data_IF_886437128330
#
_entry.id   IF_886437128330
#
_cell.length_a   1.000
_cell.length_b   1.000
_cell.length_c   1.000
_cell.angle_alpha   90.00
_cell.angle_beta   90.00
_cell.angle_gamma   90.00
#
_symmetry.space_group_name_H-M   'P 1'
#
loop_
_entity.id
_entity.type
_entity.pdbx_description
1 polymer ?
#
# COMPACT_ATOMS: atom_id res chain seq x y z
N UNK A 1 -0.49 25.92 3.33
CA UNK A 1 -1.41 24.39 4.15
C UNK A 1 -1.37 24.73 6.01
N UNK A 2 -2.40 23.96 6.04
CA UNK A 2 -2.70 24.32 7.05
C UNK A 2 -1.45 23.41 8.82
N UNK A 3 -0.83 23.83 9.30
CA UNK A 3 -0.11 23.28 10.33
C UNK A 3 -0.29 22.93 11.19
N UNK A 4 -0.65 21.56 11.44
CA UNK A 4 -1.04 20.88 12.83
C UNK A 4 0.29 21.23 13.71
N UNK A 5 0.01 21.64 15.39
CA UNK A 5 0.64 21.47 16.28
C UNK A 5 0.32 20.71 17.50
N UNK A 6 0.48 20.44 18.38
CA UNK A 6 0.59 19.35 19.62
C UNK A 6 -0.90 20.23 20.35
N UNK A 7 -0.68 21.84 20.27
CA UNK A 7 -1.94 22.87 21.10
C UNK A 7 -3.44 21.96 19.97
N UNK A 8 -3.03 21.46 19.05
CA UNK A 8 -4.46 21.45 18.41
C UNK A 8 -5.43 20.06 18.59
N UNK A 9 -4.31 18.97 19.32
CA UNK A 9 -4.60 17.88 19.32
C UNK A 9 -5.20 17.50 20.76
N UNK A 10 -6.21 17.01 21.21
CA UNK A 10 -6.74 16.89 22.67
C UNK A 10 -6.65 15.32 22.38
N UNK A 11 -6.22 14.30 22.88
CA UNK A 11 -6.12 12.93 23.11
C UNK A 11 -7.19 12.09 24.16
N UNK A 12 -7.25 10.95 23.74
CA UNK A 12 -8.01 10.20 24.59
C UNK A 12 -9.77 10.83 25.09
N UNK A 13 -10.29 11.06 24.17
CA UNK A 13 -11.14 11.58 24.35
C UNK A 13 -12.07 10.52 24.02
N UNK A 14 -13.75 10.65 24.75
CA UNK A 14 -15.09 9.82 24.37
C UNK A 14 -16.64 10.60 24.16
N UNK A 15 -16.98 10.20 23.18
CA UNK A 15 -18.21 10.53 22.80
C UNK A 15 -19.41 9.29 22.80
N UNK A 16 -20.25 9.84 23.23
CA UNK A 16 -21.44 8.67 23.10
C UNK A 16 -21.86 8.39 21.67
N UNK A 17 -21.81 9.27 20.79
CA UNK A 17 -22.40 9.40 19.48
C UNK A 17 -21.27 10.55 18.46
N UNK A 18 -21.70 10.66 17.70
CA UNK A 18 -21.34 11.56 16.38
C UNK A 18 -21.23 12.72 16.77
N UNK A 19 -22.86 13.29 17.23
CA UNK A 19 -23.08 14.39 17.37
C UNK A 19 -22.46 15.12 19.05
N UNK A 20 -22.42 14.05 20.24
CA UNK A 20 -21.06 14.58 21.29
C UNK A 20 -20.07 15.01 20.60
N UNK A 21 -19.73 13.81 19.97
CA UNK A 21 -18.24 14.14 19.46
C UNK A 21 -18.31 15.91 18.56
N UNK A 22 -18.95 16.15 17.93
CA UNK A 22 -19.00 17.12 17.25
C UNK A 22 -19.40 18.48 17.93
N UNK A 23 -20.27 18.72 19.12
CA UNK A 23 -20.14 19.38 20.00
C UNK A 23 -18.86 19.92 20.95
N UNK A 24 -18.41 18.64 21.28
CA UNK A 24 -17.05 18.48 22.28
C UNK A 24 -16.05 19.58 21.06
N UNK A 25 -16.09 18.91 19.88
CA UNK A 25 -15.04 19.84 19.18
C UNK A 25 -15.39 21.16 18.70
N UNK A 26 -16.76 21.33 18.66
CA UNK A 26 -17.01 22.67 18.46
C UNK A 26 -16.75 23.51 19.63
N UNK A 27 -16.97 23.29 21.01
CA UNK A 27 -16.61 23.77 22.07
C UNK A 27 -15.00 23.82 22.22
N UNK A 28 -13.92 23.11 21.61
CA UNK A 28 -12.62 23.54 21.71
C UNK A 28 -12.56 24.39 20.49
N UNK A 29 -12.88 24.57 18.98
CA UNK A 29 -12.82 25.79 18.56
C UNK A 29 -13.49 26.86 19.15
N UNK A 30 -14.14 26.52 19.53
CA UNK A 30 -14.64 28.44 20.42
C UNK A 30 -14.43 28.88 21.51
N UNK A 31 -13.27 27.77 22.47
CA UNK A 31 -12.35 28.13 23.61
C UNK A 31 -11.33 28.60 23.10
N UNK A 32 -10.89 27.97 21.52
CA UNK A 32 -9.48 28.79 22.04
C UNK A 32 -9.21 29.97 20.92
N UNK A 33 -10.79 30.46 21.00
CA UNK A 33 -11.62 31.55 19.96
C UNK A 33 -11.36 31.67 18.79
N UNK A 34 -11.41 30.39 17.88
CA UNK A 34 -11.34 30.19 15.91
C UNK A 34 -12.48 30.86 15.76
N UNK A 35 -13.79 30.29 16.44
CA UNK A 35 -15.30 30.18 15.87
C UNK A 35 -16.19 31.66 16.83
N UNK A 36 -17.32 31.96 16.69
CA UNK A 36 -18.09 32.51 17.67
C UNK A 36 -19.02 31.34 18.42
N UNK A 37 -19.47 31.35 19.12
CA UNK A 37 -20.58 30.90 20.10
C UNK A 37 -21.78 30.61 19.02
N UNK A 38 -22.34 29.64 19.21
CA UNK A 38 -23.04 28.74 17.97
C UNK A 38 -23.00 28.37 16.57
N UNK A 39 -21.23 28.15 16.74
CA UNK A 39 -21.08 27.61 15.20
C UNK A 39 -21.45 25.96 15.32
N UNK A 40 -21.34 25.68 16.60
CA UNK A 40 -21.67 24.07 16.45
C UNK A 40 -23.23 23.81 15.37
N UNK A 41 -23.96 25.45 15.78
CA UNK A 41 -25.08 24.55 14.83
C UNK A 41 -24.34 24.18 13.16
N UNK A 42 -23.78 25.04 12.93
CA UNK A 42 -23.12 24.61 11.63
C UNK A 42 -23.18 23.34 11.07
N UNK A 43 -21.76 22.71 12.47
CA UNK A 43 -21.09 21.71 12.03
C UNK A 43 -22.13 20.52 12.46
N UNK A 44 -23.50 20.74 13.00
CA UNK A 44 -24.19 19.21 13.33
C UNK A 44 -25.04 19.56 11.43
N UNK A 45 -25.91 20.54 11.29
CA UNK A 45 -26.25 20.73 10.08
C UNK A 45 -25.52 20.44 8.93
N UNK A 46 -24.15 20.77 8.96
CA UNK A 46 -23.41 20.37 8.01
C UNK A 46 -23.03 18.23 7.89
N UNK A 47 -23.30 18.00 9.14
CA UNK A 47 -23.35 16.19 9.34
C UNK A 47 -25.03 15.62 9.08
N UNK A 48 -26.00 16.55 9.63
CA UNK A 48 -26.89 15.97 9.08
C UNK A 48 -27.43 16.00 7.74
N UNK A 49 -26.89 17.09 6.68
CA UNK A 49 -26.66 16.87 5.12
C UNK A 49 -26.50 15.73 4.26
N UNK A 50 -24.76 14.97 5.06
CA UNK A 50 -24.06 14.32 4.73
C UNK A 50 -23.19 13.87 5.73
N UNK A 51 -22.73 12.46 5.90
CA UNK A 51 -21.54 11.91 7.19
C UNK A 51 -20.48 13.15 6.40
N UNK A 52 -19.58 13.05 7.46
CA UNK A 52 -18.16 14.02 7.63
C UNK A 52 -16.95 13.10 7.89
N UNK A 53 -17.62 11.69 7.62
CA UNK A 53 -16.57 10.51 7.64
C UNK A 53 -16.10 10.70 6.48
N UNK A 54 -14.60 10.05 6.43
CA UNK A 54 -13.56 10.23 5.01
C UNK A 54 -13.36 8.76 4.80
N UNK A 55 -12.87 8.11 5.91
CA UNK A 55 -12.10 6.63 5.63
C UNK A 55 -11.25 6.73 6.64
N UNK A 56 -10.56 5.34 6.96
CA UNK A 56 -9.72 4.94 7.64
C UNK A 56 -9.75 5.47 9.14
N UNK A 57 -11.18 5.31 9.75
CA UNK A 57 -10.65 5.98 11.25
C UNK A 57 -11.25 7.64 11.13
N UNK A 58 -11.19 8.55 10.59
CA UNK A 58 -11.13 10.09 10.04
C UNK A 58 -12.71 10.63 9.58
N UNK A 59 -12.99 11.46 10.44
CA UNK A 59 -14.04 12.45 10.01
C UNK A 59 -13.72 13.95 9.92
N UNK A 60 -14.26 15.05 9.51
CA UNK A 60 -13.71 16.12 8.98
C UNK A 60 -15.06 16.69 9.42
N UNK A 61 -15.45 17.20 10.70
CA UNK A 61 -16.66 17.98 11.10
C UNK A 61 -16.41 19.04 10.99
N UNK A 62 -17.43 20.23 10.05
CA UNK A 62 -16.93 21.91 9.75
C UNK A 62 -18.59 22.26 9.41
N UNK A 63 -18.51 23.47 9.72
CA UNK A 63 -19.80 24.54 9.56
C UNK A 63 -20.06 24.21 8.09
N UNK A 64 -21.51 25.11 7.75
CA UNK A 64 -21.98 25.24 6.56
C UNK A 64 -21.35 26.69 6.22
N UNK A 65 -22.00 26.79 5.28
CA UNK A 65 -21.34 28.27 4.19
C UNK A 65 -22.01 29.74 4.98
N UNK A 66 -23.23 29.33 5.32
CA UNK A 66 -24.07 30.13 6.63
C UNK A 66 -23.46 30.38 7.54
N UNK A 67 -22.38 29.58 8.62
CA UNK A 67 -21.85 29.82 9.64
C UNK A 67 -21.11 30.39 9.34
N UNK A 68 -20.19 30.94 8.07
CA UNK A 68 -19.11 30.99 7.68
C UNK A 68 -18.43 32.77 8.32
N UNK A 69 -19.69 33.23 8.36
CA UNK A 69 -19.28 34.23 9.13
C UNK A 69 -18.91 34.47 10.59
N UNK A 70 -18.91 33.55 11.04
CA UNK A 70 -18.42 32.83 12.64
C UNK A 70 -17.07 32.42 13.20
N UNK A 71 -16.39 32.33 11.94
CA UNK A 71 -15.48 32.14 12.04
C UNK A 71 -14.30 33.30 12.15
N UNK A 72 -13.75 33.37 13.12
CA UNK A 72 -12.90 34.45 13.62
C UNK A 72 -11.56 34.28 12.57
N UNK A 73 -10.82 33.25 13.14
CA UNK A 73 -9.67 32.57 12.86
C UNK A 73 -9.45 31.61 11.85
N UNK A 74 -8.87 31.30 10.87
CA UNK A 74 -9.09 29.44 10.31
C UNK A 74 -8.36 29.12 11.12
N UNK A 75 -8.73 27.97 11.83
CA UNK A 75 -7.50 26.94 12.36
C UNK A 75 -8.71 25.63 12.68
N UNK A 76 -7.86 24.52 13.56
CA UNK A 76 -8.65 23.24 13.56
C UNK A 76 -8.56 23.22 15.05
N UNK A 77 -9.54 21.90 15.83
CA UNK A 77 -9.15 21.08 16.86
C UNK A 77 -9.13 19.67 16.36
N UNK A 78 -8.32 18.80 16.80
CA UNK A 78 -8.44 17.80 16.14
C UNK A 78 -8.86 16.93 17.91
N UNK A 79 -9.61 15.92 17.62
CA UNK A 79 -9.72 15.16 19.00
C UNK A 79 -9.63 13.69 19.00
N UNK A 80 -9.07 13.04 19.37
CA UNK A 80 -8.63 10.94 19.06
C UNK A 80 -9.61 10.51 20.40
N UNK A 81 -10.01 9.24 19.56
CA UNK A 81 -10.81 8.28 20.11
C UNK A 81 -10.46 6.94 20.09
N UNK A 82 -9.54 6.22 21.35
CA UNK A 82 -9.51 5.18 21.42
C UNK A 82 -10.22 4.28 21.43
N UNK A 83 -10.95 4.38 21.92
CA UNK A 83 -12.44 3.29 21.59
C UNK A 83 -13.58 3.33 20.65
N UNK A 84 -13.07 4.75 19.93
CA UNK A 84 -13.84 4.96 18.72
C UNK A 84 -15.27 5.02 18.99
N UNK A 85 -15.71 6.19 17.54
CA UNK A 85 -17.25 6.89 18.06
C UNK A 85 -17.53 6.16 16.63
N UNK A 86 -19.02 5.48 16.71
CA UNK A 86 -19.74 5.41 15.72
C UNK A 86 -20.43 6.92 14.81
N UNK A 87 -20.05 6.69 13.96
CA UNK A 87 -20.41 7.56 12.88
C UNK A 87 -21.15 7.08 11.93
N UNK A 88 -21.87 6.30 11.95
CA UNK A 88 -23.40 5.96 11.17
C UNK A 88 -22.94 4.91 10.06
N UNK A 89 -23.43 4.58 9.58
CA UNK A 89 -23.17 3.22 8.47
C UNK A 89 -22.17 2.14 8.54
N UNK A 90 -21.83 1.68 10.08
CA UNK A 90 -20.77 1.09 10.16
C UNK A 90 -19.24 1.21 10.69
N UNK A 91 -19.45 2.63 9.67
CA UNK A 91 -18.13 3.12 10.38
C UNK A 91 -17.77 4.07 11.48
N UNK A 92 -16.49 3.40 11.93
CA UNK A 92 -16.00 4.06 13.38
C UNK A 92 -14.97 5.19 13.18
N UNK A 93 -14.99 6.13 13.91
CA UNK A 93 -14.07 7.07 13.69
C UNK A 93 -13.19 7.14 15.25
N UNK A 94 -11.50 7.48 15.00
CA UNK A 94 -10.66 7.65 16.09
C UNK A 94 -9.73 8.63 16.56
N UNK A 95 -10.49 9.46 15.31
CA UNK A 95 -9.89 10.72 14.94
C UNK A 95 -10.55 11.96 14.41
N UNK A 96 -11.19 12.92 15.29
CA UNK A 96 -12.25 13.80 14.30
C UNK A 96 -11.34 15.34 14.36
N UNK A 97 -11.17 15.56 13.11
CA UNK A 97 -10.63 17.07 12.36
C UNK A 97 -11.49 17.93 12.67
N UNK A 98 -11.52 19.09 13.98
CA UNK A 98 -12.81 19.90 13.32
C UNK A 98 -12.21 21.19 12.66
N UNK A 99 -12.94 21.45 12.01
CA UNK A 99 -12.15 22.57 10.72
C UNK A 99 -13.20 23.92 11.13
N UNK A 100 -12.49 24.99 11.27
CA UNK A 100 -12.64 26.30 11.02
C UNK A 100 -12.43 27.42 10.40
N UNK A 101 -13.04 27.54 9.08
CA UNK A 101 -12.25 27.92 8.07
C UNK A 101 -13.36 28.83 7.10
N UNK A 102 -12.13 30.67 6.70
CA UNK A 102 -12.99 31.86 6.50
C UNK A 102 -13.31 31.13 4.71
N UNK A 103 -12.99 30.25 4.08
CA UNK A 103 -12.73 29.74 2.29
C UNK A 103 -12.95 27.99 2.66
N UNK A 104 -12.77 27.89 0.94
CA UNK A 104 -12.49 26.61 0.94
C UNK A 104 -11.06 26.06 1.61
N UNK A 105 -10.61 26.79 2.37
CA UNK A 105 -9.14 25.79 3.26
C UNK A 105 -9.32 24.84 3.63
N UNK A 106 -10.26 24.00 4.13
CA UNK A 106 -10.54 23.12 4.34
C UNK A 106 -10.11 21.55 3.08
N UNK A 107 -10.38 22.02 1.67
CA UNK A 107 -9.74 21.17 0.48
C UNK A 107 -8.34 21.10 0.78
N UNK A 108 -7.34 22.30 1.64
CA UNK A 108 -6.00 21.82 1.67
C UNK A 108 -5.85 20.99 2.56
N UNK A 109 -6.74 20.60 3.96
CA UNK A 109 -6.36 19.68 4.63
C UNK A 109 -7.01 18.27 4.09
N UNK A 110 -7.87 18.45 3.40
CA UNK A 110 -8.17 17.37 2.40
C UNK A 110 -7.10 16.73 1.66
N UNK A 111 -6.62 17.42 0.91
CA UNK A 111 -5.06 17.20 0.08
C UNK A 111 -4.30 16.21 0.41
N UNK A 112 -4.20 16.72 2.04
CA UNK A 112 -2.93 16.30 2.64
C UNK A 112 -3.44 14.95 3.05
N UNK A 113 -4.31 14.87 4.16
CA UNK A 113 -5.26 13.58 4.08
C UNK A 113 -5.13 12.66 3.35
N UNK A 114 -5.73 13.04 1.59
CA UNK A 114 -5.58 11.82 0.74
C UNK A 114 -4.52 10.75 0.61
N UNK A 115 -3.52 10.90 0.80
CA UNK A 115 -2.19 10.11 1.41
C UNK A 115 -2.41 9.02 2.11
N UNK A 116 -3.43 9.63 3.58
CA UNK A 116 -3.78 8.68 4.90
C UNK A 116 -4.71 8.07 4.66
N UNK A 117 -5.76 8.52 3.94
CA UNK A 117 -7.27 7.79 3.54
C UNK A 117 -7.09 6.39 2.93
N UNK A 118 -5.93 6.35 1.74
CA UNK A 118 -5.57 5.15 1.11
C UNK A 118 -4.73 4.13 1.37
N UNK A 119 -4.53 4.29 2.69
CA UNK A 119 -3.50 3.65 3.12
C UNK A 119 -3.63 2.49 4.47
N UNK A 120 -3.35 0.89 4.34
CA UNK A 120 -3.66 0.65 5.30
C UNK A 120 -3.04 0.38 6.44
N UNK A 121 -3.68 0.28 7.65
CA UNK A 121 -3.48 0.10 8.84
C UNK A 121 -3.45 1.26 9.39
N UNK A 122 -3.93 2.77 8.90
CA UNK A 122 -4.02 3.63 9.76
C UNK A 122 -4.90 3.45 10.34
N UNK A 123 -6.12 3.36 10.45
CA UNK A 123 -6.82 2.85 11.33
C UNK A 123 -6.74 2.16 13.32
N UNK A 124 -5.94 1.03 12.78
CA UNK A 124 -5.24 0.38 13.90
C UNK A 124 -4.72 1.69 14.49
N UNK A 125 -3.77 2.50 13.90
CA UNK A 125 -2.46 3.07 14.44
C UNK A 125 -3.07 4.88 14.80
N UNK A 126 -4.44 4.98 14.43
CA UNK A 126 -4.87 6.21 14.75
C UNK A 126 -5.91 5.68 16.22
N UNK A 127 -6.28 4.54 16.36
CA UNK A 127 -6.40 3.93 17.50
C UNK A 127 -5.61 3.78 18.80
N UNK A 128 -4.30 3.66 18.27
CA UNK A 128 -3.39 3.11 19.19
C UNK A 128 -2.41 4.24 19.56
N UNK A 129 -2.68 5.57 18.66
CA UNK A 129 -1.73 6.43 19.35
C UNK A 129 -1.97 6.97 20.72
N UNK A 130 -0.55 6.98 20.84
CA UNK A 130 -0.20 7.45 22.42
C UNK A 130 0.00 9.32 22.78
N UNK A 131 0.85 9.86 21.92
CA UNK A 131 1.07 11.06 22.01
C UNK A 131 0.69 12.13 20.88
N UNK A 132 0.45 13.24 20.72
CA UNK A 132 -0.26 14.44 19.57
C UNK A 132 1.39 13.93 18.68
N UNK A 133 2.44 13.99 19.03
CA UNK A 133 2.93 13.67 17.78
C UNK A 133 2.64 12.47 17.05
N UNK A 134 1.93 11.12 17.46
CA UNK A 134 1.88 10.37 16.62
C UNK A 134 0.57 10.95 15.65
N UNK A 135 -0.28 11.40 16.11
CA UNK A 135 -1.42 11.64 15.45
C UNK A 135 -0.94 12.70 14.22
N UNK A 136 0.18 13.91 14.30
CA UNK A 136 0.09 14.85 13.59
C UNK A 136 1.12 13.98 12.41
N UNK A 137 2.45 13.19 13.21
CA UNK A 137 3.16 12.12 11.76
C UNK A 137 1.85 11.43 11.09
N UNK A 138 1.05 10.72 11.58
CA UNK A 138 -0.31 10.20 10.75
C UNK A 138 -0.51 10.81 9.61
N UNK A 139 -1.22 12.31 9.96
CA UNK A 139 -1.97 12.87 9.23
C UNK A 139 -1.34 13.29 8.24
N UNK A 140 0.21 13.68 9.02
CA UNK A 140 1.14 14.59 8.03
C UNK A 140 1.61 13.12 6.30
N UNK A 141 0.81 12.00 6.64
CA UNK A 141 1.60 11.59 5.39
C UNK A 141 3.33 10.92 5.77
N UNK A 142 3.86 10.99 7.14
CA UNK A 142 5.31 11.22 7.19
C UNK A 142 5.19 9.76 8.06
N UNK A 143 4.05 8.95 7.41
CA UNK A 143 4.20 7.03 8.10
C UNK A 143 4.64 6.68 6.41
N UNK A 144 5.82 6.47 6.37
CA UNK A 144 6.47 5.12 5.78
C UNK A 144 5.18 3.63 5.80
N UNK A 145 4.24 3.56 4.81
CA UNK A 145 3.01 2.66 4.98
C UNK A 145 3.78 1.06 4.46
N UNK A 146 4.49 1.12 3.37
CA UNK A 146 5.20 -0.08 2.72
C UNK A 146 6.54 0.54 2.87
N UNK A 147 7.42 -1.20 3.21
CA UNK A 147 9.01 -0.92 2.91
C UNK A 147 9.57 -0.67 1.79
N UNK A 148 10.32 0.23 1.75
CA UNK A 148 11.24 0.18 0.66
C UNK A 148 11.67 -0.97 -0.24
N UNK A 149 10.92 -1.70 -0.97
CA UNK A 149 11.48 -2.61 -1.89
C UNK A 149 11.11 -2.95 -3.54
N UNK A 150 12.52 -2.53 -3.78
CA UNK A 150 12.27 -2.74 -5.02
C UNK A 150 13.29 -3.11 -6.19
N UNK A 151 13.77 -3.40 -6.84
CA UNK A 151 14.91 -4.35 -7.82
C UNK A 151 16.28 -3.64 -7.50
N UNK A 152 16.42 -2.63 -7.30
CA UNK A 152 17.83 -1.71 -6.55
C UNK A 152 18.14 -2.26 -5.59
N UNK A 153 17.52 -3.20 -4.59
CA UNK A 153 17.59 -3.43 -3.17
C UNK A 153 17.95 -5.04 -3.09
N UNK A 154 17.76 -5.46 -4.26
CA UNK A 154 17.98 -7.19 -4.67
C UNK A 154 19.80 -6.99 -5.25
N UNK A 155 20.13 -8.03 -4.81
CA UNK A 155 21.51 -8.26 -5.79
C UNK A 155 21.86 -10.12 -5.54
N UNK A 156 21.24 -10.66 -7.38
CA UNK A 156 21.66 -11.49 -7.00
C UNK A 156 22.99 -12.22 -7.52
N UNK A 157 23.23 -13.61 -6.96
CA UNK A 157 24.78 -14.16 -6.93
C UNK A 157 25.71 -13.65 -6.59
N UNK A 158 25.91 -12.47 -5.96
CA UNK A 158 27.23 -11.82 -5.53
C UNK A 158 28.46 -12.61 -4.95
N UNK A 159 29.88 -12.51 -5.36
CA UNK A 159 30.69 -13.22 -5.51
C UNK A 159 31.36 -13.36 -3.70
N UNK A 160 30.18 -13.45 -2.74
CA UNK A 160 30.77 -13.13 -1.09
C UNK A 160 30.99 -14.76 -0.84
N UNK A 161 32.28 -14.51 -0.02
CA UNK A 161 33.01 -15.91 1.02
C UNK A 161 32.60 -16.01 1.85
N UNK A 162 31.96 -15.14 2.78
CA UNK A 162 31.55 -14.92 4.21
C UNK A 162 30.33 -14.00 4.55
N UNK A 163 29.51 -14.51 5.68
CA UNK A 163 28.85 -13.46 6.28
C UNK A 163 28.70 -11.73 6.32
N UNK A 164 30.04 -11.15 6.75
CA UNK A 164 30.79 -10.38 6.85
C UNK A 164 30.09 -9.73 5.32
N UNK A 165 30.62 -10.00 4.46
CA UNK A 165 30.47 -9.63 3.00
C UNK A 165 29.03 -9.63 2.55
N UNK A 166 27.86 -10.75 3.12
CA UNK A 166 26.72 -10.42 3.12
C UNK A 166 25.77 -9.61 3.51
N UNK A 167 26.56 -9.19 4.79
CA UNK A 167 25.68 -8.59 5.32
C UNK A 167 26.49 -6.79 5.11
N UNK A 168 27.40 -6.48 4.64
CA UNK A 168 28.06 -5.28 4.17
C UNK A 168 27.35 -4.94 3.25
N UNK A 169 27.17 -5.94 1.96
CA UNK A 169 26.17 -5.52 0.53
C UNK A 169 24.52 -5.22 0.58
N UNK A 170 24.08 -6.27 1.81
CA UNK A 170 22.52 -5.45 2.25
C UNK A 170 22.36 -4.57 2.77
N UNK A 171 23.48 -4.18 3.51
CA UNK A 171 23.13 -3.00 4.12
C UNK A 171 23.76 -1.86 3.34
N UNK A 172 24.38 -1.56 2.29
CA UNK A 172 25.33 -1.09 1.73
C UNK A 172 23.70 -0.42 0.64
N UNK A 173 23.00 -1.94 0.16
CA UNK A 173 22.11 -1.64 -0.99
C UNK A 173 21.47 -0.53 -0.36
N UNK A 174 20.43 -0.61 0.83
CA UNK A 174 19.70 0.02 2.08
C UNK A 174 20.20 1.56 2.11
N UNK A 175 21.42 1.59 2.57
CA UNK A 175 22.16 3.16 2.53
C UNK A 175 22.08 3.63 1.12
N UNK A 176 22.38 2.95 0.21
CA UNK A 176 22.58 3.82 -1.47
C UNK A 176 20.92 4.62 -1.50
N UNK A 177 19.84 3.90 -1.38
CA UNK A 177 18.66 4.26 -1.43
C UNK A 177 18.38 5.51 -0.36
N UNK A 178 18.69 5.65 0.50
CA UNK A 178 18.73 6.81 1.62
C UNK A 178 17.87 5.77 2.77
N UNK A 179 17.37 4.56 2.35
CA UNK A 179 16.38 4.07 4.19
C UNK A 179 17.65 4.29 5.25
N UNK A 180 18.81 3.90 5.28
CA UNK A 180 19.91 3.95 6.36
C UNK A 180 21.09 4.84 6.44
N UNK A 181 21.56 5.18 7.69
CA UNK A 181 23.17 5.92 7.40
C UNK A 181 24.29 4.64 7.59
N UNK A 182 25.47 5.15 7.70
CA UNK A 182 26.44 4.51 6.95
C UNK A 182 26.63 3.48 9.16
N UNK A 183 26.36 4.16 9.59
CA UNK A 183 26.27 3.19 10.99
C UNK A 183 25.27 1.67 11.68
N UNK A 184 24.33 1.92 10.08
CA UNK A 184 23.43 1.00 10.03
C UNK A 184 24.39 -0.11 9.44
N UNK A 185 25.35 0.13 8.49
CA UNK A 185 25.98 -0.89 7.61
C UNK A 185 26.90 -1.52 8.34
N UNK A 186 27.49 -1.03 9.52
CA UNK A 186 28.35 -0.97 10.86
C UNK A 186 27.75 -1.88 11.68
N UNK A 187 26.36 -1.68 12.32
CA UNK A 187 25.53 -2.24 12.96
C UNK A 187 25.31 -4.02 12.50
N UNK A 188 25.05 -4.03 11.11
CA UNK A 188 24.29 -4.95 10.93
C UNK A 188 25.51 -6.04 10.05
N UNK A 189 27.00 -5.48 10.09
CA UNK A 189 27.86 -6.58 9.82
C UNK A 189 28.13 -7.12 11.13
N UNK A 190 28.13 -6.42 12.23
CA UNK A 190 28.82 -6.94 13.78
C UNK A 190 27.86 -7.73 13.91
N UNK A 191 26.23 -8.12 13.70
CA UNK A 191 25.45 -8.70 14.22
C UNK A 191 25.32 -10.08 14.10
N UNK A 192 24.83 -10.82 14.55
CA UNK A 192 24.49 -12.47 14.38
C UNK A 192 23.34 -12.60 13.59
N UNK A 193 23.45 -12.97 12.46
CA UNK A 193 22.32 -13.10 11.84
C UNK A 193 21.20 -14.38 12.34
N UNK A 194 19.62 -14.40 11.69
CA UNK A 194 19.31 -15.66 12.24
C UNK A 194 19.20 -16.74 11.01
N UNK A 195 19.28 -18.04 11.08
CA UNK A 195 18.84 -18.33 9.97
C UNK A 195 17.46 -19.27 10.13
N UNK A 196 17.02 -18.90 8.48
CA UNK A 196 15.76 -19.29 8.38
C UNK A 196 15.48 -20.79 7.87
N UNK A 197 16.76 -21.54 7.52
CA UNK A 197 16.17 -22.68 7.08
C UNK A 197 17.02 -22.50 5.39
N UNK A 198 17.19 -23.72 4.85
CA UNK A 198 17.93 -24.18 3.51
C UNK A 198 18.83 -23.27 3.18
N UNK A 199 19.81 -22.50 4.23
CA UNK A 199 20.74 -22.00 3.65
C UNK A 199 20.08 -19.87 3.44
N UNK A 200 18.97 -20.07 3.34
CA UNK A 200 18.18 -18.43 3.58
C UNK A 200 18.40 -17.89 5.59
N UNK A 201 19.08 -16.96 5.46
CA UNK A 201 19.52 -16.09 6.55
C UNK A 201 18.57 -14.69 6.56
N UNK A 202 18.72 -13.93 7.79
CA UNK A 202 17.97 -12.56 7.91
C UNK A 202 18.83 -11.88 9.11
N UNK A 203 18.79 -10.58 8.80
CA UNK A 203 19.93 -9.32 9.78
C UNK A 203 18.76 -8.37 9.29
N UNK A 204 18.90 -7.69 10.93
CA UNK A 204 18.06 -6.43 10.81
C UNK A 204 18.37 -5.21 11.78
N UNK A 205 18.11 -4.47 11.88
CA UNK A 205 18.40 -3.22 12.83
C UNK A 205 17.65 -1.80 12.26
N UNK A 206 17.13 -1.47 13.46
CA UNK A 206 16.82 0.27 13.41
C UNK A 206 17.74 1.14 13.60
N UNK A 207 19.15 0.96 13.99
CA UNK A 207 19.97 2.26 14.13
C UNK A 207 20.13 3.04 13.23
N UNK A 208 20.21 4.10 13.49
CA UNK A 208 20.41 5.51 12.19
C UNK A 208 19.40 4.94 10.77
N UNK A 209 18.50 4.07 11.05
CA UNK A 209 17.25 4.27 9.66
C UNK A 209 16.28 5.11 9.85
N UNK A 210 16.04 6.12 8.75
CA UNK A 210 15.43 7.10 8.42
C UNK A 210 14.21 6.51 7.56
N UNK A 211 14.16 5.07 6.93
CA UNK A 211 13.27 4.73 6.37
C UNK A 211 13.20 3.21 6.32
N UNK A 212 12.06 2.79 6.67
CA UNK A 212 11.70 1.01 6.61
C UNK A 212 12.47 0.45 5.10
N UNK A 213 12.87 -0.31 4.92
CA UNK A 213 13.72 -0.78 3.85
C UNK A 213 14.32 -2.06 4.24
N UNK A 214 14.15 -3.28 2.96
CA UNK A 214 14.34 -4.65 2.76
C UNK A 214 15.33 -4.73 2.00
N UNK A 215 16.50 -5.27 2.22
CA UNK A 215 17.03 -6.15 0.75
C UNK A 215 17.46 -7.41 0.72
N UNK A 216 17.46 -8.01 -0.47
CA UNK A 216 17.75 -9.19 -0.47
C UNK A 216 19.40 -9.55 -1.26
N UNK A 217 20.28 -10.13 -0.73
CA UNK A 217 21.90 -10.70 -1.44
C UNK A 217 21.53 -12.14 -1.36
N UNK A 218 21.70 -12.76 -2.46
CA UNK A 218 21.88 -13.96 -2.65
C UNK A 218 23.45 -14.35 -3.20
N UNK A 219 24.47 -15.22 -3.11
CA UNK A 219 25.48 -15.82 -3.00
C UNK A 219 25.47 -16.30 -4.08
N UNK A 220 26.86 -16.36 -5.24
CA UNK A 220 27.43 -16.97 -5.96
C UNK A 220 28.37 -18.37 -5.70
N UNK A 221 28.53 -18.16 -4.07
CA UNK A 221 29.45 -18.94 -3.67
C UNK A 221 29.53 -19.74 -2.72
N UNK A 222 29.47 -21.08 -2.67
CA UNK A 222 29.20 -21.95 -0.91
C UNK A 222 29.76 -21.19 0.04
N UNK A 223 29.43 -20.33 0.35
CA UNK A 223 30.01 -19.97 2.05
C UNK A 223 29.47 -19.98 2.81
N UNK A 224 29.53 -20.23 3.84
CA UNK A 224 28.81 -21.01 5.36
C UNK A 224 29.34 -19.36 6.47
N UNK A 225 28.14 -19.96 7.72
CA UNK A 225 28.41 -19.43 8.75
C UNK A 225 28.19 -20.14 10.11
N UNK A 226 28.90 -20.00 10.87
CA UNK A 226 28.46 -21.20 11.89
C UNK A 226 28.82 -22.66 11.46
N UNK A 227 29.23 -22.90 10.19
CA UNK A 227 29.00 -24.66 10.26
C UNK A 227 27.29 -24.43 9.27
N UNK A 228 27.03 -23.70 9.05
CA UNK A 228 25.34 -23.35 8.48
C UNK A 228 25.68 -22.92 7.05
N UNK A 229 25.09 -23.56 5.55
CA UNK A 229 25.29 -22.92 4.38
C UNK A 229 24.68 -21.83 4.52
N UNK A 230 25.19 -20.77 3.60
CA UNK A 230 24.49 -19.66 3.16
C UNK A 230 24.31 -19.42 1.77
N UNK A 231 23.29 -19.29 1.49
CA UNK A 231 22.94 -19.34 -0.04
C UNK A 231 22.49 -17.75 -0.40
N UNK A 232 21.77 -16.81 0.70
CA UNK A 232 21.18 -15.29 0.62
C UNK A 232 20.70 -15.22 2.15
N UNK A 233 20.58 -13.79 2.05
CA UNK A 233 20.61 -12.70 3.35
C UNK A 233 19.68 -12.16 3.19
N UNK A 234 18.48 -11.59 4.06
CA UNK A 234 17.46 -10.85 3.64
C UNK A 234 17.81 -9.57 5.21
N UNK A 235 18.25 -8.18 4.34
CA UNK A 235 18.26 -7.72 5.44
C UNK A 235 17.14 -6.26 5.49
N UNK A 236 16.93 -6.10 6.86
CA UNK A 236 15.60 -5.01 7.17
C UNK A 236 16.06 -3.93 8.03
N UNK A 237 16.35 -2.74 7.40
CA UNK A 237 16.47 -1.30 7.81
C UNK A 237 15.10 -1.13 8.37
N UNK A 238 14.81 -0.83 9.88
CA UNK A 238 13.41 -1.01 10.61
C UNK A 238 13.05 0.41 11.12
N UNK A 239 12.19 1.27 10.82
CA UNK A 239 12.46 2.99 11.88
C UNK A 239 10.47 2.71 12.69
N UNK A 240 9.57 1.85 11.95
CA UNK A 240 8.53 1.35 12.49
C UNK A 240 8.13 -0.18 11.31
N UNK A 241 6.56 -0.10 11.94
CA UNK A 241 5.86 -1.33 11.30
C UNK A 241 5.64 -1.60 9.30
N UNK A 242 6.54 -0.69 9.11
CA UNK A 242 6.15 -1.30 7.10
C UNK A 242 6.83 -2.13 7.04
N UNK A 243 8.08 -2.99 7.60
CA UNK A 243 8.19 -3.97 6.98
C UNK A 243 7.47 -5.73 7.28
N UNK A 244 6.05 -5.39 8.31
CA UNK A 244 5.45 -6.66 9.17
C UNK A 244 4.74 -7.64 7.43
N UNK A 245 4.34 -6.47 6.52
CA UNK A 245 3.36 -7.72 4.91
C UNK A 245 4.70 -8.48 5.14
N UNK A 246 5.95 -8.12 4.44
CA UNK A 246 7.27 -8.59 3.79
C UNK A 246 7.57 -9.64 5.01
N UNK A 247 7.65 -9.04 6.23
CA UNK A 247 7.99 -10.55 6.56
C UNK A 247 7.25 -11.60 7.08
N UNK A 248 5.73 -11.20 7.32
CA UNK A 248 4.70 -12.39 7.00
C UNK A 248 4.94 -13.11 5.75
N UNK A 249 5.43 -12.93 5.16
CA UNK A 249 5.29 -13.08 3.59
C UNK A 249 6.60 -14.23 3.48
N UNK A 250 7.58 -13.59 3.77
CA UNK A 250 9.16 -14.80 4.55
C UNK A 250 8.41 -15.40 5.39
N UNK A 251 7.90 -15.49 6.25
CA UNK A 251 7.94 -16.23 7.46
C UNK A 251 6.61 -17.54 6.46
N UNK A 252 5.82 -17.18 5.53
CA UNK A 252 4.34 -18.26 4.84
C UNK A 252 5.31 -19.00 3.94
N UNK A 253 6.50 -18.65 3.48
CA UNK A 253 7.68 -19.52 2.75
C UNK A 253 8.78 -20.30 3.34
N UNK A 254 8.93 -20.03 4.45
CA UNK A 254 9.91 -20.60 5.34
C UNK A 254 9.13 -21.81 6.50
N UNK A 255 7.55 -21.24 6.16
CA UNK A 255 6.73 -21.96 7.23
C UNK A 255 6.40 -23.23 6.58
N UNK A 256 6.34 -23.01 4.92
CA UNK A 256 5.63 -24.21 4.17
C UNK A 256 6.70 -24.88 3.40
N UNK A 257 8.70 -24.78 4.03
CA UNK A 257 9.48 -25.00 3.21
C UNK A 257 9.74 -24.76 1.85
N UNK A 258 9.29 -23.73 1.26
CA UNK A 258 9.53 -23.41 -0.36
C UNK A 258 10.29 -22.45 -0.42
N UNK A 259 11.73 -22.37 0.16
CA UNK A 259 12.74 -21.37 0.16
C UNK A 259 13.21 -21.39 -0.94
N UNK A 260 13.03 -22.97 -1.79
CA UNK A 260 13.71 -22.50 -3.14
C UNK A 260 12.99 -21.79 -4.04
N UNK A 261 11.98 -21.53 -3.86
CA UNK A 261 10.91 -20.50 -4.94
C UNK A 261 11.81 -19.15 -4.75
N UNK A 262 12.33 -18.84 -3.56
CA UNK A 262 12.97 -17.61 -3.26
C UNK A 262 14.67 -17.65 -3.65
N UNK A 263 15.34 -18.45 -3.66
CA UNK A 263 16.54 -19.12 -3.73
C UNK A 263 17.05 -19.25 -5.35
N UNK A 264 16.13 -19.39 -5.87
CA UNK A 264 16.38 -19.82 -7.54
C UNK A 264 15.37 -19.09 -8.36
N UNK A 265 14.90 -17.64 -7.91
CA UNK A 265 13.94 -16.71 -8.50
C UNK A 265 14.81 -15.69 -8.76
N UNK A 266 14.41 -15.03 -10.13
CA UNK A 266 15.21 -13.30 -10.70
C UNK A 266 14.67 -13.06 -9.41
N UNK A 267 15.02 -11.36 -9.73
CA UNK A 267 14.29 -10.10 -8.97
C UNK A 267 13.51 -9.73 -8.95
N UNK A 268 12.29 -9.91 -10.05
CA UNK A 268 11.33 -10.16 -10.19
C UNK A 268 10.20 -11.03 -9.51
N UNK A 269 10.46 -12.30 -9.85
CA UNK A 269 9.68 -13.14 -9.06
C UNK A 269 9.91 -12.94 -7.67
N UNK A 270 11.16 -12.38 -6.97
CA UNK A 270 12.05 -12.34 -5.40
C UNK A 270 10.48 -11.06 -4.97
N UNK A 271 10.72 -9.92 -5.84
CA UNK A 271 9.51 -8.82 -5.71
C UNK A 271 8.25 -9.07 -5.52
N UNK A 272 7.54 -10.15 -6.39
CA UNK A 272 6.44 -10.83 -6.01
C UNK A 272 5.95 -11.54 -5.17
N UNK A 273 7.10 -12.42 -4.81
CA UNK A 273 6.95 -13.27 -3.28
C UNK A 273 7.01 -11.98 -2.52
N UNK A 274 8.14 -11.44 -1.89
CA UNK A 274 7.97 -10.63 -0.80
C UNK A 274 6.85 -9.44 -0.62
N UNK A 275 6.20 -9.27 -1.99
CA UNK A 275 5.01 -8.47 -1.85
C UNK A 275 3.44 -9.43 -2.03
N UNK A 276 3.58 -10.56 -1.40
CA UNK A 276 2.56 -11.74 -1.65
C UNK A 276 1.47 -11.65 -2.83
N UNK A 277 2.54 -11.05 -3.96
CA UNK A 277 1.69 -11.39 -5.08
C UNK A 277 2.11 -13.07 -6.06
N UNK A 278 1.12 -13.65 -6.82
CA UNK A 278 1.16 -14.80 -7.32
C UNK A 278 2.38 -14.46 -8.21
N UNK A 279 3.75 -15.63 -7.80
CA UNK A 279 4.64 -15.79 -8.61
C UNK A 279 4.40 -16.66 -9.79
N UNK A 280 4.06 -16.59 -11.27
CA UNK A 280 3.73 -17.37 -12.25
C UNK A 280 4.84 -18.34 -12.19
N UNK A 281 4.78 -19.29 -12.34
CA UNK A 281 6.16 -20.12 -13.34
C UNK A 281 6.54 -19.41 -14.75
N UNK A 282 7.79 -19.81 -14.99
CA UNK A 282 8.12 -19.58 -16.43
C UNK A 282 6.89 -19.80 -17.35
N UNK A 283 6.44 -19.13 -18.09
CA UNK A 283 5.83 -19.88 -19.09
C UNK A 283 6.42 -20.67 -19.89
N UNK A 284 6.00 -21.94 -20.06
CA UNK A 284 6.61 -23.00 -21.36
C UNK A 284 5.65 -22.33 -22.48
N UNK A 285 6.56 -21.80 -24.18
CA UNK A 285 5.99 -21.41 -24.38
C UNK A 285 4.89 -21.67 -25.70
N UNK A 286 4.09 -22.70 -25.35
CA UNK A 286 2.92 -23.40 -25.76
C UNK A 286 1.85 -22.69 -25.20
N UNK A 287 1.62 -21.74 -24.22
CA UNK A 287 0.80 -21.38 -23.45
C UNK A 287 0.45 -20.04 -23.70
N UNK A 288 0.62 -19.08 -24.85
CA UNK A 288 0.50 -17.92 -25.45
C UNK A 288 0.46 -17.83 -26.64
N UNK A 289 -1.11 -16.73 -26.43
CA UNK A 289 -1.59 -16.00 -28.06
C UNK A 289 -1.48 -15.06 -28.01
N UNK A 290 -1.35 -14.52 -29.05
CA UNK A 290 -1.36 -12.62 -29.42
C UNK A 290 -2.34 -12.82 -30.30
N UNK A 291 -3.53 -11.36 -29.61
CA UNK A 291 -4.57 -11.63 -31.04
C UNK A 291 -5.06 -9.39 -30.54
N UNK A 292 -5.04 -9.68 -32.04
CA UNK A 292 -5.48 -7.73 -32.34
C UNK A 292 -6.70 -7.49 -32.08
N UNK A 293 -6.97 -6.65 -31.33
CA UNK A 293 -8.40 -5.78 -30.93
C UNK A 293 -9.03 -5.43 -32.22
N UNK A 294 -10.04 -5.36 -32.75
CA UNK A 294 -10.67 -4.82 -34.20
C UNK A 294 -11.94 -3.98 -33.63
N UNK A 295 -12.18 -3.81 -32.17
CA UNK A 295 -13.19 -3.32 -31.78
C UNK A 295 -13.02 -1.55 -32.14
N UNK A 296 -13.56 -0.73 -32.92
CA UNK A 296 -13.39 0.29 -33.25
C UNK A 296 -12.98 1.29 -32.00
N UNK A 297 -13.25 1.04 -30.77
CA UNK A 297 -13.11 2.29 -29.57
C UNK A 297 -12.26 1.17 -28.25
N UNK A 298 -11.70 0.63 -28.87
CA UNK A 298 -10.46 -0.33 -28.24
C UNK A 298 -11.57 -1.46 -27.03
N UNK A 299 -10.85 -1.44 -26.05
CA UNK A 299 -12.05 -2.62 -24.55
C UNK A 299 -12.19 -1.29 -23.92
N UNK A 300 -12.71 -0.82 -23.66
CA UNK A 300 -13.93 -0.41 -23.02
C UNK A 300 -14.55 -1.03 -22.20
N UNK A 301 -15.91 -0.57 -21.06
CA UNK A 301 -16.70 -1.05 -20.33
C UNK A 301 -16.93 -2.97 -20.75
N UNK A 302 -18.46 -2.53 -22.22
CA UNK A 302 -18.64 -3.02 -22.55
C UNK A 302 -17.57 -4.61 -23.34
N UNK A 303 -17.19 -4.56 -24.42
CA UNK A 303 -16.17 -5.54 -25.10
C UNK A 303 -15.26 -5.92 -23.69
N UNK A 304 -15.04 -4.76 -22.93
CA UNK A 304 -13.78 -5.78 -22.04
C UNK A 304 -15.07 -6.54 -20.92
N UNK A 305 -16.24 -6.12 -20.54
CA UNK A 305 -16.87 -7.10 -19.75
C UNK A 305 -16.99 -8.41 -20.54
N UNK A 306 -17.74 -8.47 -21.83
CA UNK A 306 -17.49 -9.70 -22.10
C UNK A 306 -15.88 -10.63 -22.41
N UNK A 307 -15.11 -9.83 -22.33
CA UNK A 307 -13.64 -10.60 -22.75
C UNK A 307 -13.69 -11.32 -21.57
N UNK A 308 -13.37 -10.44 -20.38
CA UNK A 308 -13.59 -10.92 -18.82
C UNK A 308 -14.69 -12.27 -18.61
N UNK A 309 -16.47 -12.06 -19.29
CA UNK A 309 -16.73 -13.21 -19.05
C UNK A 309 -16.64 -14.61 -19.50
N UNK A 310 -15.98 -14.24 -21.01
CA UNK A 310 -15.42 -15.44 -21.71
C UNK A 310 -14.03 -15.93 -20.37
N UNK A 311 -12.79 -15.01 -20.34
CA UNK A 311 -12.21 -15.74 -19.45
C UNK A 311 -12.26 -16.34 -17.89
N UNK A 312 -13.80 -16.26 -17.44
CA UNK A 312 -14.06 -16.50 -16.07
C UNK A 312 -14.62 -17.84 -16.40
N UNK A 313 -15.09 -18.52 -17.47
CA UNK A 313 -15.35 -19.93 -17.91
C UNK A 313 -14.55 -20.96 -17.58
N UNK A 314 -12.96 -20.46 -17.40
CA UNK A 314 -11.94 -21.24 -17.70
C UNK A 314 -11.44 -20.95 -15.91
N UNK A 315 -11.15 -22.52 -15.78
CA UNK A 315 -10.46 -22.82 -14.29
C UNK A 315 -8.86 -21.76 -13.87
N UNK A 316 -8.33 -22.03 -15.80
CA UNK A 316 -6.73 -21.97 -16.09
C UNK A 316 -7.04 -19.95 -15.23
N UNK A 317 -5.29 -19.82 -14.94
CA UNK A 317 -4.91 -18.43 -14.71
C UNK A 317 -4.79 -18.32 -15.62
N UNK A 318 -5.46 -16.68 -15.74
CA UNK A 318 -5.28 -15.98 -17.93
C UNK A 318 -4.93 -14.74 -17.14
N UNK A 319 -3.86 -14.32 -17.57
CA UNK A 319 -3.06 -13.26 -18.06
C UNK A 319 -3.38 -12.42 -19.14
N UNK A 320 -2.95 -11.21 -19.36
CA UNK A 320 -3.37 -10.04 -20.38
C UNK A 320 -2.57 -9.07 -20.27
N UNK A 321 -1.48 -8.58 -21.70
CA UNK A 321 -0.42 -7.63 -21.52
C UNK A 321 -0.89 -6.97 -22.61
N UNK A 322 -1.02 -5.78 -22.60
CA UNK A 322 -1.05 -4.84 -24.31
C UNK A 322 0.26 -4.45 -24.42
N UNK A 323 0.95 -5.02 -25.59
CA UNK A 323 1.83 -5.21 -26.27
C UNK A 323 2.39 -3.72 -26.62
N UNK A 324 1.24 -3.24 -27.11
CA UNK A 324 1.02 -1.37 -27.56
C UNK A 324 1.52 -0.68 -26.09
N UNK A 325 1.58 -1.04 -25.26
CA UNK A 325 1.18 -0.52 -23.86
C UNK A 325 2.47 -0.16 -23.14
N UNK A 326 2.31 -0.11 -21.45
CA UNK A 326 2.92 -0.49 -20.71
C UNK A 326 3.26 -2.23 -20.54
N UNK A 327 2.90 -2.98 -21.56
CA UNK A 327 3.36 -4.09 -21.43
C UNK A 327 3.09 -5.22 -20.12
N UNK A 328 2.62 -4.36 -19.20
CA UNK A 328 2.29 -4.79 -17.49
C UNK A 328 1.11 -6.15 -17.96
N UNK A 329 1.30 -7.52 -17.69
CA UNK A 329 0.68 -8.41 -17.70
C UNK A 329 -0.33 -8.21 -16.02
N UNK A 330 -1.69 -8.71 -16.86
CA UNK A 330 -2.71 -8.27 -15.75
C UNK A 330 -3.86 -9.45 -15.98
N UNK A 331 -4.72 -9.71 -14.07
CA UNK A 331 -5.72 -10.65 -14.59
C UNK A 331 -6.61 -10.55 -15.59
N UNK A 332 -6.99 -11.23 -16.42
CA UNK A 332 -7.84 -11.28 -17.26
C UNK A 332 -9.40 -11.57 -17.08
N UNK A 333 -9.19 -11.77 -15.66
CA UNK A 333 -10.74 -12.05 -15.22
C UNK A 333 -11.48 -10.92 -14.29
N UNK A 334 -10.38 -9.55 -14.46
CA UNK A 334 -10.33 -8.95 -13.95
C UNK A 334 -10.70 -7.54 -14.51
N UNK A 335 -12.39 -7.26 -14.48
CA UNK A 335 -12.78 -5.96 -15.52
C UNK A 335 -12.07 -4.61 -15.31
N UNK A 336 -11.69 -4.31 -13.98
CA UNK A 336 -11.06 -3.20 -13.39
C UNK A 336 -9.77 -3.48 -14.09
N UNK A 337 -8.81 -4.14 -14.05
CA UNK A 337 -7.75 -4.30 -14.60
C UNK A 337 -7.38 -3.90 -16.34
N UNK A 338 -8.23 -4.74 -16.70
CA UNK A 338 -8.34 -5.00 -18.44
C UNK A 338 -9.18 -3.88 -18.64
N UNK A 339 -9.80 -2.97 -18.42
CA UNK A 339 -10.11 -1.54 -18.67
C UNK A 339 -8.57 -0.45 -18.64
N UNK A 340 -7.89 -0.82 -17.07
CA UNK A 340 -6.65 -0.12 -17.12
C UNK A 340 -5.65 -0.45 -17.96
N UNK A 341 -5.63 -1.50 -18.61
CA UNK A 341 -4.80 -1.71 -19.99
C UNK A 341 -4.43 -0.43 -21.07
N UNK A 342 -5.99 0.43 -20.61
CA UNK A 342 -6.08 1.49 -22.20
C UNK A 342 -6.09 0.81 -23.50
N UNK A 343 -6.57 -0.08 -24.03
CA UNK A 343 -6.33 -0.72 -25.05
C UNK A 343 -7.12 -0.32 -26.52
N UNK A 344 -6.42 0.57 -27.22
CA UNK A 344 -7.18 0.91 -28.20
C UNK A 344 -7.11 -0.06 -29.98
N UNK A 345 -8.26 0.16 -30.02
CA UNK A 345 -8.29 -0.58 -32.03
C UNK A 345 -7.15 -0.48 -32.26
N UNK A 346 -6.81 -1.29 -32.82
CA UNK A 346 -5.75 -2.03 -33.17
C UNK A 346 -4.36 -2.38 -32.47
N UNK A 347 -4.61 -2.42 -31.23
CA UNK A 347 -3.55 -3.08 -30.40
C UNK A 347 -3.32 -4.35 -30.27
N UNK A 348 -2.60 -5.40 -29.97
CA UNK A 348 -1.81 -6.49 -29.85
C UNK A 348 -2.20 -6.66 -28.41
N UNK A 349 -2.81 -7.58 -27.73
CA UNK A 349 -3.42 -7.81 -26.39
C UNK A 349 -2.03 -9.60 -26.75
N UNK A 350 -1.48 -9.82 -25.32
CA UNK A 350 -0.40 -11.07 -25.29
C UNK A 350 -1.47 -11.44 -24.16
N UNK A 351 -2.18 -12.90 -24.25
CA UNK A 351 -2.67 -13.45 -23.15
C UNK A 351 -1.55 -14.97 -23.15
N UNK A 352 -1.22 -14.78 -21.53
CA UNK A 352 -0.65 -16.00 -20.90
C UNK A 352 -1.66 -16.93 -20.62
N UNK A 353 -2.02 -18.55 -20.20
CA UNK A 353 -3.01 -19.13 -19.47
C UNK A 353 -2.59 -19.94 -18.77
N UNK A 354 -2.35 -20.62 -17.50
CA UNK A 354 -1.76 -21.41 -16.57
C UNK A 354 -2.82 -22.84 -16.47
N UNK A 355 -3.05 -23.58 -16.33
CA UNK A 355 -4.24 -24.70 -15.68
C UNK A 355 -4.44 -26.02 -16.72
N UNK A 356 -5.26 -26.40 -15.98
CA UNK A 356 -5.55 -27.90 -16.77
C UNK A 356 -6.19 -27.70 -18.29
N UNK A 357 -6.95 -26.68 -18.27
CA UNK A 357 -7.99 -25.41 -19.55
C UNK A 357 -7.40 -24.80 -20.46
N UNK A 358 -6.11 -24.51 -19.88
CA UNK A 358 -5.37 -23.38 -20.77
C UNK A 358 -5.60 -23.24 -22.04
N UNK A 359 -5.19 -24.53 -22.61
CA UNK A 359 -5.40 -24.25 -24.53
C UNK A 359 -6.84 -23.98 -24.91
N UNK A 360 -7.45 -24.78 -24.71
CA UNK A 360 -9.58 -24.07 -24.59
C UNK A 360 -9.58 -22.83 -24.55
N UNK A 361 -8.80 -22.28 -23.39
CA UNK A 361 -9.25 -20.67 -22.52
C UNK A 361 -8.80 -20.08 -24.04
N UNK A 362 -7.13 -19.81 -24.10
CA UNK A 362 -6.88 -18.97 -24.88
C UNK A 362 -7.28 -19.42 -26.88
N UNK A 363 -8.16 -20.47 -27.05
CA UNK A 363 -8.97 -20.90 -27.98
C UNK A 363 -10.11 -19.57 -27.97
N UNK A 364 -10.81 -20.16 -26.69
CA UNK A 364 -11.99 -19.35 -26.58
C UNK A 364 -11.85 -17.85 -26.90
N UNK A 365 -10.83 -17.14 -26.03
CA UNK A 365 -10.50 -15.79 -26.10
C UNK A 365 -10.45 -15.48 -27.31
N UNK A 366 -9.42 -16.33 -28.33
CA UNK A 366 -9.18 -15.58 -29.86
C UNK A 366 -10.67 -15.72 -30.22
N UNK A 367 -11.59 -16.91 -30.55
CA UNK A 367 -12.65 -16.63 -30.99
C UNK A 367 -13.94 -15.45 -30.36
N UNK A 368 -13.53 -15.15 -29.26
CA UNK A 368 -14.52 -14.51 -28.68
C UNK A 368 -13.82 -12.56 -29.32
N UNK A 369 -12.92 -12.52 -29.24
CA UNK A 369 -12.34 -11.30 -29.87
C UNK A 369 -12.06 -11.33 -31.53
N UNK A 370 -12.33 -12.36 -31.98
CA UNK A 370 -12.02 -12.54 -33.71
C UNK A 370 -13.80 -12.02 -34.05
N UNK A 371 -14.75 -12.82 -33.07
CA UNK A 371 -16.02 -11.77 -33.15
C UNK A 371 -16.41 -10.53 -32.29
N UNK A 372 -15.42 -10.17 -32.13
CA UNK A 372 -15.72 -8.90 -31.75
C UNK A 372 -16.46 -8.52 -30.60
N UNK A 373 -16.51 -9.45 -30.00
CA UNK A 373 -16.80 -8.85 -28.01
C UNK A 373 -18.01 -8.49 -28.34
N UNK A 374 -18.94 -8.73 -28.49
CA UNK A 374 -20.69 -8.20 -28.55
C UNK A 374 -20.82 -6.66 -29.42
N UNK A 375 -19.74 -6.47 -30.05
CA UNK A 375 -19.45 -5.39 -30.93
C UNK A 375 -19.71 -5.51 -32.79
N UNK A 376 -19.10 -6.77 -33.33
CA UNK A 376 -18.48 -7.36 -33.80
C UNK A 376 -19.99 -6.91 -35.16
#
# INVERSE_FOLDING_TARGET
MLKLNKNDITLSQSATDKFAAIKNIAQSLTDKGLVKQGYVEGMLNRENQNSTFLGNGIAIPHGTTDTRSMVKTTGVAVHHFPEGVDWGDGNKVFVAIGIAAKSDEHLGILKQLTKVLGADGVEERLRDAKSEEDIIALLHGDVQLEADFDASLIQLLFPASDMVQMSAVAGGLLKNTGCAGAEFVADLVTKAPTHLGNGLWLVGSDKHVSRTGVSFVSTANDCEYEGQKVRALVAFAACNNAHQSILNNLSKIVFNNEHNKLLDASAEQILALFKGEEVAAPAEDSNVAVFKIKNAHGLHARPGAMLVAEAKKFESNIRVANLDGDGKAVNAKSLMKVIALGVKHGHQLQFSAEGPDAAQALESIGNAIASGLGEG
#
